data_IF_178172667167
#
_entry.id   IF_178172667167
#
_cell.length_a   1.000
_cell.length_b   1.000
_cell.length_c   1.000
_cell.angle_alpha   90.00
_cell.angle_beta   90.00
_cell.angle_gamma   90.00
#
_symmetry.space_group_name_H-M   'P 1'
#
loop_
_entity.id
_entity.type
_entity.pdbx_description
1 polymer ?
#
# COMPACT_ATOMS: atom_id res chain seq x y z
N UNK A 1 -18.06 6.08 11.81
CA UNK A 1 -17.40 6.41 10.71
C UNK A 1 -17.20 7.53 10.26
N UNK A 2 -16.05 8.05 10.31
CA UNK A 2 -15.11 9.32 10.37
C UNK A 2 -15.96 10.06 9.17
N UNK A 3 -16.51 11.29 9.42
CA UNK A 3 -16.84 12.38 8.19
C UNK A 3 -16.31 12.59 7.53
N UNK A 4 -15.77 12.18 6.18
CA UNK A 4 -14.46 12.60 5.38
C UNK A 4 -15.00 13.94 4.76
N UNK A 5 -16.31 14.69 4.59
CA UNK A 5 -16.67 15.70 4.30
C UNK A 5 -16.47 17.13 5.03
N UNK A 6 -16.36 16.77 6.46
CA UNK A 6 -16.04 17.71 7.38
C UNK A 6 -14.71 17.83 7.70
N UNK A 7 -13.80 16.61 7.74
CA UNK A 7 -12.74 16.82 7.56
C UNK A 7 -11.68 17.02 6.33
N UNK A 8 -12.05 17.20 5.34
CA UNK A 8 -11.36 17.85 4.16
C UNK A 8 -12.07 19.32 4.42
N UNK A 9 -12.80 20.23 4.84
CA UNK A 9 -13.22 21.10 5.19
C UNK A 9 -11.73 22.08 6.08
N UNK A 10 -11.57 20.72 7.35
CA UNK A 10 -10.39 20.92 8.17
C UNK A 10 -9.30 20.96 7.57
N UNK A 11 -8.35 21.42 7.58
CA UNK A 11 -6.95 21.84 7.17
C UNK A 11 -6.10 20.67 8.46
N UNK A 12 -6.20 19.79 7.55
CA UNK A 12 -5.31 18.76 8.99
C UNK A 12 -3.86 19.07 9.02
N UNK A 13 -2.96 20.06 8.49
CA UNK A 13 -1.90 20.66 8.53
C UNK A 13 -1.61 21.37 10.01
N UNK A 14 -2.72 21.87 10.25
CA UNK A 14 -2.80 22.41 11.24
C UNK A 14 -2.86 21.64 12.54
N UNK A 15 -3.60 20.62 12.73
CA UNK A 15 -3.20 19.60 13.58
C UNK A 15 -1.96 19.33 14.55
N UNK A 16 -1.01 19.20 13.26
CA UNK A 16 0.03 18.76 13.32
C UNK A 16 1.20 19.92 13.72
N UNK A 17 1.09 21.39 13.22
CA UNK A 17 1.70 22.59 13.85
C UNK A 17 0.87 22.77 15.66
N UNK A 18 -0.30 22.66 15.83
CA UNK A 18 -0.62 22.84 17.13
C UNK A 18 0.30 21.58 17.93
N UNK A 19 0.17 20.65 17.52
CA UNK A 19 1.06 19.41 18.25
C UNK A 19 2.27 19.67 18.43
N UNK A 20 3.27 20.57 17.64
CA UNK A 20 4.58 20.70 17.70
C UNK A 20 5.04 21.98 18.48
N UNK A 21 4.08 22.79 18.44
CA UNK A 21 3.58 23.99 19.37
C UNK A 21 3.43 23.81 21.04
N UNK A 22 3.13 22.57 21.38
CA UNK A 22 2.02 21.71 22.17
C UNK A 22 3.50 21.27 23.16
N UNK A 23 4.31 20.93 22.42
CA UNK A 23 5.71 19.78 22.57
C UNK A 23 6.56 21.24 22.98
N UNK A 24 6.89 21.88 22.09
CA UNK A 24 8.12 23.03 22.76
C UNK A 24 7.51 23.71 23.34
N UNK A 25 7.07 24.70 23.68
CA UNK A 25 5.73 25.40 24.53
C UNK A 25 6.74 26.86 23.59
N UNK A 26 6.56 26.81 22.28
CA UNK A 26 7.34 28.08 21.85
C UNK A 26 7.35 27.81 20.44
N UNK A 27 6.74 29.50 19.69
CA UNK A 27 6.47 29.79 18.28
C UNK A 27 7.69 29.08 17.34
N UNK A 28 8.53 30.03 17.87
CA UNK A 28 10.08 29.95 17.08
C UNK A 28 10.60 28.87 16.98
N UNK A 29 10.44 27.94 18.19
CA UNK A 29 11.51 26.55 18.29
C UNK A 29 10.36 25.97 17.20
N UNK A 30 9.03 25.80 17.19
CA UNK A 30 8.09 25.02 16.58
C UNK A 30 8.18 25.20 15.11
N UNK A 31 8.69 26.65 14.52
CA UNK A 31 8.60 26.79 13.21
C UNK A 31 10.11 25.88 12.43
N UNK A 32 11.10 26.09 13.53
CA UNK A 32 12.79 25.76 13.44
C UNK A 32 12.02 23.89 12.56
N UNK A 33 11.50 23.04 14.18
CA UNK A 33 11.27 21.82 13.97
C UNK A 33 10.63 21.77 12.81
N UNK A 34 9.47 22.55 12.11
CA UNK A 34 8.68 22.06 11.08
C UNK A 34 9.15 22.56 9.71
N UNK A 35 10.64 23.46 9.95
CA UNK A 35 11.05 24.13 8.74
C UNK A 35 10.28 25.11 7.81
N UNK A 36 9.49 25.64 8.67
CA UNK A 36 8.90 26.98 8.12
C UNK A 36 9.16 28.41 8.90
N UNK A 37 9.01 29.14 8.69
CA UNK A 37 8.42 30.34 9.11
C UNK A 37 7.62 30.82 10.71
N UNK A 38 8.76 31.48 11.64
CA UNK A 38 7.28 31.94 12.77
C UNK A 38 5.82 32.57 12.42
N UNK A 39 5.88 33.47 11.15
CA UNK A 39 4.66 33.77 10.87
C UNK A 39 3.98 32.97 10.10
N UNK A 40 4.78 31.59 9.59
CA UNK A 40 3.41 30.70 9.20
C UNK A 40 2.71 29.89 10.39
N UNK A 41 3.58 29.76 11.62
CA UNK A 41 3.11 28.89 12.57
C UNK A 41 1.79 30.08 13.55
N UNK A 42 2.57 31.64 13.11
CA UNK A 42 1.47 32.21 13.79
C UNK A 42 0.14 32.16 13.15
N UNK A 43 0.15 32.34 11.79
CA UNK A 43 -1.53 32.32 11.01
C UNK A 43 -2.43 30.91 11.23
N UNK A 44 -0.93 29.62 11.17
CA UNK A 44 -2.17 28.72 11.56
C UNK A 44 -2.86 28.27 12.73
N UNK A 45 -1.37 28.85 13.79
CA UNK A 45 -2.70 28.99 15.41
C UNK A 45 -3.42 29.99 15.38
N UNK A 46 -3.68 31.19 14.58
CA UNK A 46 -4.65 31.93 14.24
C UNK A 46 -6.21 31.43 13.82
N UNK A 47 -5.70 30.45 12.80
CA UNK A 47 -6.95 29.48 11.94
C UNK A 47 -7.19 28.36 12.87
N UNK A 48 -6.57 28.17 13.64
CA UNK A 48 -6.63 27.00 14.74
C UNK A 48 -8.18 27.68 16.07
N UNK A 49 -7.55 29.13 16.52
CA UNK A 49 -8.15 29.21 17.39
C UNK A 49 -8.91 29.80 16.84
N UNK A 50 -9.54 30.13 15.50
CA UNK A 50 -10.81 30.60 15.22
C UNK A 50 -11.69 29.38 14.62
N UNK A 51 -11.43 28.37 14.69
CA UNK A 51 -12.09 26.95 14.63
C UNK A 51 -12.47 26.21 15.91
N UNK A 52 -11.63 26.44 16.57
CA UNK A 52 -11.83 25.74 18.13
C UNK A 52 -12.37 26.89 19.29
N UNK A 53 -12.58 27.86 18.52
CA UNK A 53 -13.39 29.27 19.16
C UNK A 53 -12.52 29.31 20.70
N UNK A 54 -10.92 29.16 20.69
CA UNK A 54 -10.27 29.42 21.54
C UNK A 54 -9.00 29.92 21.91
N UNK A 55 -8.45 30.47 22.21
CA UNK A 55 -7.11 31.03 22.18
C UNK A 55 -5.67 29.90 21.70
N UNK A 56 -6.00 28.75 22.75
CA UNK A 56 -4.93 27.55 22.58
C UNK A 56 -3.87 27.32 23.80
N UNK A 57 -3.43 28.59 23.50
CA UNK A 57 -2.12 28.96 24.18
C UNK A 57 -2.00 30.45 24.30
N UNK A 58 -2.00 30.91 25.63
CA UNK A 58 -1.74 32.02 26.21
C UNK A 58 -0.41 32.38 26.35
N UNK A 59 -0.11 33.65 26.84
CA UNK A 59 1.40 34.15 26.98
C UNK A 59 1.84 34.09 28.77
N UNK A 60 2.68 33.12 28.84
CA UNK A 60 3.51 33.04 30.33
C UNK A 60 4.92 33.27 30.55
N UNK A 61 5.30 34.76 31.09
CA UNK A 61 6.17 34.99 31.59
C UNK A 61 7.70 34.81 30.08
N UNK A 62 8.28 33.61 29.84
CA UNK A 62 9.03 33.86 28.97
C UNK A 62 8.50 33.10 27.55
N UNK A 63 7.36 32.38 28.00
CA UNK A 63 6.78 31.62 26.57
C UNK A 63 5.05 31.43 26.83
N UNK A 64 4.82 30.46 25.89
CA UNK A 64 3.50 30.39 26.02
C UNK A 64 2.76 28.91 26.49
N UNK A 65 1.52 29.03 27.34
CA UNK A 65 0.73 27.76 27.95
C UNK A 65 -0.09 27.24 27.82
N UNK A 66 -0.30 26.35 27.28
CA UNK A 66 -1.89 25.74 26.85
C UNK A 66 -3.16 26.25 27.61
N UNK A 67 -4.10 26.35 27.39
CA UNK A 67 -5.53 26.44 27.85
C UNK A 67 -5.87 25.21 28.30
N UNK A 68 -7.26 25.27 29.20
CA UNK A 68 -7.84 23.79 29.13
C UNK A 68 -8.27 22.99 27.95
N UNK A 69 -8.54 23.63 27.11
CA UNK A 69 -9.00 23.59 25.31
C UNK A 69 -7.78 22.92 25.02
N UNK A 70 -6.98 23.64 24.89
CA UNK A 70 -5.02 23.15 24.32
C UNK A 70 -4.75 21.92 24.77
N UNK A 71 -4.76 21.94 26.04
CA UNK A 71 -4.71 20.31 26.90
C UNK A 71 -5.26 19.42 26.36
N UNK A 72 -6.93 19.45 26.16
CA UNK A 72 -7.82 18.51 25.75
C UNK A 72 -7.18 17.81 24.67
N UNK A 73 -7.21 19.15 23.77
CA UNK A 73 -6.98 18.63 22.43
C UNK A 73 -5.53 18.02 22.05
N UNK A 74 -4.42 18.46 22.88
CA UNK A 74 -3.22 17.52 22.65
C UNK A 74 -3.30 15.85 23.40
N UNK A 75 -4.32 16.01 24.51
CA UNK A 75 -4.59 14.14 24.86
C UNK A 75 -5.23 13.80 23.89
N UNK A 76 -5.97 13.92 23.07
CA UNK A 76 -6.72 13.24 21.92
C UNK A 76 -5.70 13.01 20.47
N UNK A 77 -5.02 14.22 20.79
CA UNK A 77 -4.31 14.23 19.15
C UNK A 77 -2.62 13.22 19.39
N UNK A 78 -2.43 13.47 20.37
CA UNK A 78 -1.48 12.61 20.59
C UNK A 78 -1.45 10.89 19.82
N UNK A 79 -2.05 10.07 20.52
CA UNK A 79 -2.37 8.69 19.84
C UNK A 79 -2.96 8.79 18.36
N UNK A 80 -3.91 9.72 17.96
CA UNK A 80 -4.34 9.94 16.85
C UNK A 80 -3.25 9.95 15.51
N UNK A 81 -2.33 11.08 15.75
CA UNK A 81 -1.16 11.14 15.26
C UNK A 81 -0.42 10.20 15.03
N UNK A 82 0.26 9.28 16.35
CA UNK A 82 1.00 8.19 16.49
C UNK A 82 0.42 7.36 15.54
N UNK A 83 -1.22 6.76 15.63
CA UNK A 83 -1.71 5.90 14.92
C UNK A 83 -1.33 6.28 13.64
N UNK A 84 -1.77 7.35 12.81
CA UNK A 84 -1.59 7.72 11.31
C UNK A 84 -0.02 7.75 10.92
N UNK A 85 0.61 8.25 11.99
CA UNK A 85 2.35 7.97 11.59
C UNK A 85 2.80 6.71 11.56
N UNK A 86 2.62 5.58 11.95
CA UNK A 86 2.08 4.17 11.75
C UNK A 86 2.05 3.55 10.93
N UNK A 87 0.41 3.73 10.08
CA UNK A 87 -0.03 3.88 9.06
C UNK A 87 0.86 3.73 7.83
N UNK A 88 1.34 5.09 8.17
CA UNK A 88 2.09 6.06 6.71
C UNK A 88 3.62 5.25 6.55
N UNK A 89 4.01 4.95 7.94
CA UNK A 89 5.03 4.23 8.37
C UNK A 89 5.33 2.77 7.72
N UNK A 90 4.17 2.38 8.10
CA UNK A 90 4.29 0.76 7.78
C UNK A 90 4.25 0.78 6.09
N UNK A 91 3.96 1.55 5.42
CA UNK A 91 3.69 1.52 3.68
C UNK A 91 5.04 2.44 3.27
N UNK A 92 6.39 2.75 4.21
CA UNK A 92 7.01 3.01 3.63
C UNK A 92 8.79 1.75 4.46
N UNK A 93 8.13 0.87 5.45
CA UNK A 93 9.42 0.29 6.52
C UNK A 93 9.13 -0.87 6.17
N UNK A 94 7.68 -1.37 5.06
CA UNK A 94 7.25 -2.91 5.34
C UNK A 94 8.29 -4.01 5.83
N UNK A 95 7.85 -4.51 7.34
CA UNK A 95 7.65 -5.56 8.14
C UNK A 95 6.77 -6.40 7.16
N UNK A 96 5.92 -5.95 6.52
CA UNK A 96 4.63 -6.19 5.78
C UNK A 96 4.96 -7.35 4.83
N UNK A 97 4.93 -8.61 5.03
CA UNK A 97 5.52 -9.35 3.50
C UNK A 97 5.22 -8.69 1.99
N UNK A 98 5.39 -8.46 1.39
CA UNK A 98 5.23 -8.10 0.03
C UNK A 98 4.46 -9.05 -0.83
N UNK A 99 3.01 -9.08 -0.85
CA UNK A 99 2.85 -9.67 -1.46
C UNK A 99 3.01 -9.55 -3.33
N UNK A 100 3.59 -10.21 -3.55
CA UNK A 100 3.94 -10.92 -5.01
C UNK A 100 2.92 -11.49 -5.72
N UNK A 101 2.02 -11.46 -6.68
CA UNK A 101 1.41 -11.45 -7.05
C UNK A 101 1.01 -12.25 -8.62
N UNK A 102 1.13 -13.72 -8.87
CA UNK A 102 1.53 -14.46 -9.74
C UNK A 102 -0.24 -14.59 -10.40
N UNK A 103 -0.10 -14.26 -11.73
CA UNK A 103 -1.70 -14.66 -12.64
C UNK A 103 -1.17 -16.07 -13.59
N UNK A 104 -1.66 -17.05 -13.22
CA UNK A 104 -1.58 -17.91 -14.48
C UNK A 104 -2.36 -18.71 -14.15
N UNK A 105 -2.60 -19.66 -15.90
CA UNK A 105 -3.52 -20.97 -15.43
C UNK A 105 -3.35 -22.22 -14.25
N UNK A 106 -4.13 -22.40 -13.66
CA UNK A 106 -3.71 -23.57 -12.89
C UNK A 106 -3.41 -24.69 -13.52
N UNK A 107 -3.81 -25.48 -14.77
CA UNK A 107 -3.21 -26.03 -16.11
C UNK A 107 -1.54 -26.15 -15.98
N UNK A 108 -1.26 -25.42 -15.91
CA UNK A 108 0.29 -24.61 -15.83
C UNK A 108 1.39 -24.66 -14.69
N UNK A 109 0.53 -25.17 -13.31
CA UNK A 109 1.85 -25.51 -12.31
C UNK A 109 2.27 -26.81 -12.63
N UNK A 110 3.20 -25.89 -13.09
CA UNK A 110 4.38 -27.50 -13.56
C UNK A 110 5.76 -27.65 -12.64
N UNK A 111 6.69 -28.35 -13.33
CA UNK A 111 7.84 -28.13 -12.14
C UNK A 111 8.75 -26.74 -12.11
N UNK A 112 8.74 -26.21 -13.53
CA UNK A 112 8.78 -24.70 -13.74
C UNK A 112 8.77 -23.58 -12.79
N UNK A 113 7.66 -23.62 -12.79
CA UNK A 113 6.67 -22.41 -12.18
C UNK A 113 7.02 -22.85 -10.47
N UNK A 114 7.01 -24.10 -10.28
CA UNK A 114 7.11 -24.31 -8.73
C UNK A 114 8.72 -23.90 -8.04
N UNK A 115 9.58 -24.13 -9.08
CA UNK A 115 10.96 -23.67 -9.15
C UNK A 115 10.85 -22.13 -8.63
N UNK A 116 10.21 -21.88 -9.56
CA UNK A 116 10.10 -20.23 -9.20
C UNK A 116 9.35 -19.70 -8.01
N UNK A 117 8.18 -20.47 -7.64
CA UNK A 117 7.76 -20.26 -6.79
C UNK A 117 8.65 -20.28 -5.50
N UNK A 118 9.42 -21.34 -5.34
CA UNK A 118 10.94 -21.48 -4.16
C UNK A 118 11.39 -21.11 -4.27
N UNK A 119 11.76 -20.24 -5.51
CA UNK A 119 12.98 -19.54 -5.38
C UNK A 119 12.44 -17.80 -5.40
N UNK A 120 11.45 -17.46 -5.28
CA UNK A 120 11.21 -16.44 -5.10
C UNK A 120 10.84 -16.44 -3.11
N UNK A 121 10.20 -17.75 -2.47
CA UNK A 121 9.96 -17.92 -1.77
C UNK A 121 11.61 -18.12 -0.69
N UNK A 122 12.53 -17.71 -1.26
CA UNK A 122 13.49 -17.77 -0.34
C UNK A 122 14.01 -16.60 0.33
N UNK A 123 13.42 -15.29 -0.17
CA UNK A 123 12.86 -14.02 0.65
C UNK A 123 12.17 -14.11 1.64
N UNK A 124 11.98 -14.40 2.98
CA UNK A 124 11.07 -14.67 4.01
C UNK A 124 10.40 -13.32 4.01
N UNK A 125 10.33 -12.39 3.26
CA UNK A 125 9.72 -10.81 3.23
C UNK A 125 8.93 -10.97 2.19
N UNK A 126 8.27 -12.22 1.37
CA UNK A 126 7.93 -11.97 0.18
C UNK A 126 6.56 -13.18 0.67
N UNK A 127 5.28 -13.04 0.23
CA UNK A 127 4.12 -13.85 0.91
C UNK A 127 3.59 -14.08 -1.16
N UNK A 128 3.13 -15.09 -1.50
CA UNK A 128 3.08 -15.27 -2.79
C UNK A 128 1.44 -15.72 -3.04
N UNK A 129 0.93 -14.57 -3.79
CA UNK A 129 -0.53 -14.99 -4.07
C UNK A 129 -0.06 -15.09 -5.37
N UNK A 130 -1.00 -16.40 -5.84
CA UNK A 130 -1.60 -16.96 -7.14
C UNK A 130 -2.84 -16.78 -7.09
N UNK A 131 -2.95 -16.62 -8.33
CA UNK A 131 -4.39 -16.55 -9.21
C UNK A 131 -4.72 -17.08 -10.51
N UNK A 132 -5.74 -18.01 -10.46
CA UNK A 132 -6.09 -18.36 -12.22
C UNK A 132 -6.19 -17.28 -12.82
N UNK A 133 -5.67 -17.20 -13.98
CA UNK A 133 -5.87 -16.02 -14.93
C UNK A 133 -7.10 -16.66 -16.01
N UNK A 134 -8.09 -17.86 -15.83
CA UNK A 134 -8.89 -18.09 -16.79
C UNK A 134 -10.18 -18.05 -15.41
N UNK A 135 -9.83 -17.63 -14.09
CA UNK A 135 -11.59 -17.13 -13.10
C UNK A 135 -11.11 -15.66 -13.58
N UNK A 136 -10.70 -14.92 -14.02
CA UNK A 136 -10.79 -13.48 -14.23
C UNK A 136 -11.23 -13.03 -15.56
N UNK A 137 -11.70 -12.25 -15.69
CA UNK A 137 -12.52 -11.73 -17.03
C UNK A 137 -11.45 -10.23 -17.55
N UNK A 138 -10.02 -10.16 -16.56
CA UNK A 138 -9.38 -8.97 -17.24
C UNK A 138 -8.18 -9.61 -18.31
N UNK A 139 -7.76 -8.69 -19.04
CA UNK A 139 -6.72 -9.20 -19.64
C UNK A 139 -5.29 -8.88 -19.33
N UNK A 140 -4.52 -10.06 -19.84
CA UNK A 140 -2.80 -10.18 -18.97
C UNK A 140 -2.36 -8.44 -19.18
N UNK A 141 -2.61 -7.84 -20.12
CA UNK A 141 -2.29 -6.39 -20.30
C UNK A 141 -3.06 -5.08 -19.05
N UNK A 142 -3.95 -5.30 -18.56
CA UNK A 142 -4.83 -4.51 -17.83
C UNK A 142 -4.33 -5.34 -16.47
N UNK A 143 -4.15 -6.57 -15.99
CA UNK A 143 -3.60 -7.14 -14.80
C UNK A 143 -2.00 -6.07 -14.34
N UNK A 144 -1.29 -6.35 -15.50
CA UNK A 144 0.19 -5.75 -15.58
C UNK A 144 0.16 -4.11 -15.34
N UNK A 145 -0.74 -3.46 -16.31
CA UNK A 145 -1.05 -2.38 -16.43
C UNK A 145 -1.53 -1.12 -15.20
N UNK A 146 -2.31 -1.92 -14.35
CA UNK A 146 -2.80 -1.16 -13.40
C UNK A 146 -2.28 -1.75 -11.83
N UNK A 147 -0.99 -2.68 -12.51
CA UNK A 147 -0.30 -3.35 -11.25
C UNK A 147 -1.01 -4.47 -10.11
N UNK A 148 -2.39 -4.93 -10.64
CA UNK A 148 -3.07 -6.06 -10.50
C UNK A 148 -2.20 -7.36 -10.17
N UNK A 149 -1.16 -7.73 -11.05
CA UNK A 149 -0.04 -8.91 -10.90
C UNK A 149 1.10 -8.33 -10.38
N UNK A 150 2.36 -8.89 -10.25
CA UNK A 150 3.58 -8.46 -10.79
C UNK A 150 4.12 -9.33 -11.91
N UNK A 151 4.10 -10.71 -12.47
CA UNK A 151 3.88 -11.69 -13.08
C UNK A 151 2.73 -12.04 -13.66
N UNK A 152 2.57 -12.27 -15.03
CA UNK A 152 1.38 -12.94 -15.69
C UNK A 152 2.11 -14.10 -16.61
N UNK A 153 1.67 -15.48 -16.20
CA UNK A 153 2.18 -16.11 -16.99
C UNK A 153 0.75 -17.09 -18.28
N UNK A 154 1.04 -17.12 -19.79
CA UNK A 154 0.40 -16.89 -20.54
C UNK A 154 0.89 -17.84 -21.04
N UNK A 155 -0.29 -18.67 -21.96
CA UNK A 155 0.07 -19.61 -23.14
C UNK A 155 0.32 -19.04 -24.13
N UNK A 156 -0.37 -17.84 -24.51
CA UNK A 156 0.51 -16.78 -25.55
C UNK A 156 0.34 -15.54 -25.26
N UNK A 157 2.03 -15.46 -26.47
CA UNK A 157 2.86 -14.03 -26.67
C UNK A 157 1.88 -13.13 -26.71
N UNK A 158 1.62 -12.38 -25.34
CA UNK A 158 1.50 -10.67 -25.13
C UNK A 158 2.56 -9.73 -26.01
N UNK A 159 2.04 -9.14 -27.26
CA UNK A 159 2.65 -8.24 -27.37
C UNK A 159 2.39 -6.85 -27.48
N UNK A 160 2.50 -6.25 -26.24
CA UNK A 160 2.75 -4.66 -25.76
C UNK A 160 3.89 -3.78 -25.95
N UNK A 161 4.01 -2.91 -25.99
CA UNK A 161 5.45 -2.38 -25.85
C UNK A 161 5.53 -1.89 -24.81
N UNK A 162 4.68 -1.62 -23.32
CA UNK A 162 4.58 -1.79 -22.31
C UNK A 162 5.11 -2.64 -21.41
N UNK A 163 5.28 -3.71 -21.93
CA UNK A 163 5.15 -4.91 -21.22
C UNK A 163 6.02 -6.48 -22.09
N UNK A 164 7.17 -6.66 -20.95
CA UNK A 164 8.17 -7.40 -21.47
C UNK A 164 7.49 -9.05 -21.28
N UNK A 165 7.84 -9.51 -22.23
CA UNK A 165 7.19 -10.86 -22.69
C UNK A 165 8.78 -11.52 -22.79
N UNK A 166 8.48 -12.67 -21.91
CA UNK A 166 9.81 -13.78 -22.59
C UNK A 166 9.15 -15.39 -22.37
N UNK A 167 9.46 -16.07 -23.33
CA UNK A 167 9.23 -17.79 -23.43
C UNK A 167 9.97 -18.17 -22.14
N UNK A 168 9.03 -18.72 -20.91
CA UNK A 168 9.82 -19.50 -20.51
C UNK A 168 10.15 -21.19 -20.72
N UNK A 169 9.20 -21.81 -21.05
CA UNK A 169 9.35 -23.37 -21.70
C UNK A 169 8.09 -23.84 -22.75
N UNK A 170 8.50 -24.27 -23.60
CA UNK A 170 7.12 -25.56 -23.97
C UNK A 170 6.72 -26.31 -23.65
N UNK A 171 5.73 -26.90 -23.62
CA UNK A 171 4.61 -28.27 -23.26
C UNK A 171 4.80 -28.19 -24.63
N UNK A 172 4.75 -29.85 -24.59
CA UNK A 172 4.00 -31.07 -25.18
C UNK A 172 2.71 -31.12 -25.51
N UNK A 173 2.21 -31.22 -25.75
CA UNK A 173 0.53 -31.01 -26.10
C UNK A 173 0.33 -32.67 -26.57
N UNK A 174 -0.08 -33.79 -25.92
CA UNK A 174 -0.30 -35.18 -25.98
C UNK A 174 -1.47 -35.60 -25.98
N UNK A 175 -2.08 -36.60 -27.12
CA UNK A 175 -3.55 -36.54 -26.75
C UNK A 175 -3.06 -37.82 -25.64
N UNK A 176 -4.09 -38.45 -24.45
CA UNK A 176 -4.34 -39.42 -23.95
C UNK A 176 -5.84 -39.94 -23.85
N UNK A 177 -5.07 -41.35 -23.61
CA UNK A 177 -6.52 -42.37 -24.21
C UNK A 177 -6.84 -43.25 -22.77
N UNK A 178 -7.74 -43.95 -22.60
CA UNK A 178 -7.63 -45.23 -21.83
C UNK A 178 -6.66 -46.21 -22.98
N UNK A 179 -6.37 -47.04 -21.50
CA UNK A 179 -5.50 -47.86 -22.37
C UNK A 179 -6.50 -49.41 -23.33
N UNK A 180 -7.77 -49.20 -22.94
CA UNK A 180 -8.45 -50.04 -23.42
C UNK A 180 -9.15 -49.37 -24.78
N UNK A 181 -9.15 -48.28 -25.11
CA UNK A 181 -9.73 -47.72 -25.75
C UNK A 181 -9.80 -48.23 -27.11
N UNK A 182 -11.31 -48.76 -27.76
CA UNK A 182 -11.58 -49.53 -28.38
C UNK A 182 -10.82 -49.50 -29.66
N UNK A 183 -10.09 -48.50 -30.21
CA UNK A 183 -10.27 -48.07 -31.90
C UNK A 183 -8.69 -47.86 -31.63
N UNK A 184 -7.76 -47.63 -30.72
CA UNK A 184 -6.69 -47.27 -30.81
C UNK A 184 -5.81 -48.99 -30.06
N UNK A 185 -6.42 -49.56 -29.32
CA UNK A 185 -5.65 -50.96 -29.18
C UNK A 185 -6.08 -52.50 -30.50
N UNK A 186 -6.78 -51.49 -31.38
CA UNK A 186 -6.09 -52.53 -32.63
C UNK A 186 -5.08 -52.01 -33.48
N UNK A 187 -5.33 -50.75 -33.57
CA UNK A 187 -3.59 -50.38 -34.59
C UNK A 187 -2.49 -50.60 -33.82
N UNK A 188 -2.23 -50.68 -32.49
CA UNK A 188 -0.59 -51.22 -31.48
C UNK A 188 -0.84 -53.12 -31.55
N UNK A 189 -1.37 -53.66 -32.36
CA UNK A 189 -1.18 -54.89 -32.35
C UNK A 189 -0.54 -54.94 -34.28
N UNK A 190 -0.35 -54.20 -35.07
CA UNK A 190 0.08 -54.55 -36.10
C UNK A 190 1.76 -53.99 -36.11
#
# INVERSE_FOLDING_TARGET
MANLYDLKKFDLNLLVIFECIYQHLSISKAAETLYITPSAVSQSLQRLRMQFNDPLFIRSGKGITPTITGINLHYHLENNLNSLEQTINIMNQSSLKKKFIIYSPQLLINKPLLDLIKYLRKDIQVEIEHNDILATDESPEDLLAYRKADIVLSTSPINNRSIVCTQLYMVDCVLVCSENHPQIARERKR
#
